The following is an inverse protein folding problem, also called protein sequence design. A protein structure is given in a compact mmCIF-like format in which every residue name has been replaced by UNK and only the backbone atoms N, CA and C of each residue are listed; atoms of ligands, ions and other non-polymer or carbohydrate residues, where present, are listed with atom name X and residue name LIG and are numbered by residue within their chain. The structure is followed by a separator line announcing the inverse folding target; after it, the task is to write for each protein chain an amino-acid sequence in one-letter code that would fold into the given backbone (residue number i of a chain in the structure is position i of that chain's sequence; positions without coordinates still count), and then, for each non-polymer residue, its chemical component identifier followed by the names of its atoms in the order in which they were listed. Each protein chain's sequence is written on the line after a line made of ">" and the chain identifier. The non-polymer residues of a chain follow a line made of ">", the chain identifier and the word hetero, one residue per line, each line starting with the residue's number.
data_IF_028184913574
#
_entry.id   IF_028184913574
#
_cell.length_a   1.000
_cell.length_b   1.000
_cell.length_c   1.000
_cell.angle_alpha   90.00
_cell.angle_beta   90.00
_cell.angle_gamma   90.00
#
_symmetry.space_group_name_H-M   'P 1'
#
loop_
_entity.id
_entity.type
_entity.pdbx_description
1 polymer ?
#
# COMPACT_ATOMS: atom_id res chain seq x y z
N UNK A 1 11.97 -10.44 -60.23
CA UNK A 1 10.77 -10.25 -58.92
C UNK A 1 11.13 -10.72 -57.90
N UNK A 2 11.02 -9.69 -57.33
CA UNK A 2 10.71 -9.05 -56.01
C UNK A 2 11.02 -9.57 -54.56
N UNK A 3 11.94 -10.16 -53.64
CA UNK A 3 12.57 -8.51 -53.00
C UNK A 3 11.28 -8.49 -52.10
N UNK A 4 11.51 -8.55 -50.80
CA UNK A 4 10.95 -8.01 -49.41
C UNK A 4 10.42 -9.16 -48.14
N UNK A 5 11.47 -9.91 -48.16
CA UNK A 5 11.06 -10.64 -46.86
C UNK A 5 12.48 -10.59 -46.00
N UNK A 6 13.47 -10.35 -46.38
CA UNK A 6 15.14 -10.37 -45.51
C UNK A 6 15.43 -9.45 -44.11
N UNK A 7 14.10 -8.66 -43.78
CA UNK A 7 14.60 -7.26 -42.74
C UNK A 7 13.83 -6.91 -41.67
N UNK A 8 13.02 -8.14 -41.12
CA UNK A 8 12.35 -8.25 -39.82
C UNK A 8 13.33 -9.15 -38.74
N UNK A 9 13.71 -10.09 -38.83
CA UNK A 9 14.71 -11.27 -38.47
C UNK A 9 16.16 -10.98 -37.44
N UNK A 10 16.78 -9.66 -37.70
CA UNK A 10 18.61 -9.46 -37.84
C UNK A 10 18.06 -8.28 -36.99
N UNK A 11 17.71 -7.89 -36.52
CA UNK A 11 17.93 -6.14 -36.11
C UNK A 11 17.99 -6.24 -34.19
N UNK A 12 17.78 -7.38 -33.41
CA UNK A 12 18.05 -7.08 -32.06
C UNK A 12 19.29 -8.11 -31.31
N UNK A 13 20.15 -8.38 -32.14
CA UNK A 13 21.73 -8.48 -31.83
C UNK A 13 22.57 -7.58 -31.86
N UNK A 14 22.79 -6.43 -30.87
CA UNK A 14 23.41 -5.29 -30.63
C UNK A 14 23.28 -5.05 -29.24
N UNK A 15 23.16 -5.78 -28.08
CA UNK A 15 23.46 -5.12 -26.95
C UNK A 15 23.98 -6.21 -25.79
N UNK A 16 25.55 -6.11 -25.22
CA UNK A 16 25.89 -7.36 -23.86
C UNK A 16 24.72 -7.56 -23.25
N UNK A 17 23.78 -8.87 -22.91
CA UNK A 17 23.03 -8.86 -21.75
C UNK A 17 24.38 -9.02 -21.18
N UNK A 18 25.08 -8.42 -19.93
CA UNK A 18 25.31 -8.35 -18.85
C UNK A 18 25.13 -9.89 -17.99
N UNK A 19 25.74 -10.95 -18.33
CA UNK A 19 25.57 -12.15 -17.23
C UNK A 19 25.55 -11.70 -15.70
N UNK A 20 24.34 -11.09 -15.09
CA UNK A 20 24.79 -10.82 -13.63
C UNK A 20 23.01 -11.00 -13.09
N UNK A 21 22.83 -11.79 -12.59
CA UNK A 21 21.01 -12.50 -11.95
C UNK A 21 20.19 -11.29 -11.79
N UNK A 22 19.63 -10.77 -12.85
CA UNK A 22 17.94 -10.30 -12.54
C UNK A 22 17.34 -11.42 -11.75
N UNK A 23 17.67 -11.75 -10.55
CA UNK A 23 16.66 -11.91 -9.38
C UNK A 23 15.41 -11.08 -9.59
N UNK A 24 14.39 -11.74 -9.87
CA UNK A 24 12.83 -10.39 -10.29
C UNK A 24 12.55 -10.76 -8.58
N UNK A 25 13.19 -9.47 -7.87
CA UNK A 25 13.06 -9.09 -6.76
C UNK A 25 12.00 -9.43 -5.79
N UNK A 26 11.78 -10.03 -4.92
CA UNK A 26 10.43 -10.13 -4.33
C UNK A 26 10.23 -8.70 -3.60
N UNK A 27 8.64 -9.50 -3.24
CA UNK A 27 7.94 -7.83 -2.24
C UNK A 27 9.09 -8.16 -0.89
N UNK A 28 9.70 -7.19 -0.67
CA UNK A 28 10.49 -6.76 0.91
C UNK A 28 11.75 -6.58 1.15
N UNK A 29 11.93 -6.99 -0.81
CA UNK A 29 13.55 -6.92 -1.16
C UNK A 29 14.11 -5.85 -1.96
N UNK A 30 13.08 -5.07 -2.53
CA UNK A 30 13.18 -3.75 -3.60
C UNK A 30 13.78 -3.07 -2.73
N UNK A 31 14.72 -2.39 -3.46
CA UNK A 31 15.44 -0.98 -2.25
C UNK A 31 14.65 0.12 -2.86
N UNK A 32 14.35 1.09 -2.37
CA UNK A 32 13.70 2.09 -3.30
C UNK A 32 15.22 3.24 -3.39
N UNK A 33 15.30 3.46 -4.98
CA UNK A 33 16.28 4.79 -5.38
C UNK A 33 16.12 5.94 -4.61
N UNK A 34 17.40 6.73 -4.76
CA UNK A 34 17.59 7.79 -4.16
C UNK A 34 16.24 8.98 -4.16
N UNK A 35 16.05 8.86 -5.63
CA UNK A 35 14.68 9.95 -5.90
C UNK A 35 13.42 9.39 -5.87
N UNK A 36 13.27 8.37 -5.92
CA UNK A 36 11.92 7.59 -5.07
C UNK A 36 11.72 8.02 -3.51
N UNK A 37 13.12 7.70 -2.79
CA UNK A 37 12.81 7.57 -1.12
C UNK A 37 12.85 9.70 -1.54
N UNK A 38 13.14 10.13 -2.12
CA UNK A 38 13.00 11.92 -1.45
C UNK A 38 11.58 12.09 -1.94
N UNK A 39 10.73 11.81 -3.02
CA UNK A 39 9.73 11.76 -3.24
C UNK A 39 8.67 11.61 -2.25
N UNK A 40 8.62 10.15 -1.95
CA UNK A 40 7.89 9.70 -0.77
C UNK A 40 7.98 10.85 -0.02
N UNK A 41 9.04 10.60 0.59
CA UNK A 41 9.49 11.63 1.84
C UNK A 41 9.43 12.86 2.17
N UNK A 42 8.77 13.81 1.10
CA UNK A 42 8.54 14.74 0.52
C UNK A 42 6.93 14.84 0.90
N UNK A 43 6.15 13.73 0.22
CA UNK A 43 4.97 13.45 -0.31
C UNK A 43 4.21 12.91 1.40
N UNK A 44 4.64 12.43 1.75
CA UNK A 44 4.37 12.03 2.81
C UNK A 44 4.59 13.36 4.54
N UNK A 45 5.11 14.66 4.56
CA UNK A 45 4.90 15.76 5.20
C UNK A 45 3.93 16.24 5.33
N UNK A 46 2.87 15.81 3.89
CA UNK A 46 2.12 16.76 3.18
C UNK A 46 0.87 16.37 3.86
N UNK A 47 0.24 17.49 4.83
CA UNK A 47 -1.30 17.40 5.53
C UNK A 47 -2.11 17.03 4.44
N UNK A 48 -3.19 16.30 4.31
CA UNK A 48 -4.59 16.11 3.91
C UNK A 48 -5.38 16.77 3.55
N UNK A 49 -6.04 17.04 2.70
CA UNK A 49 -6.72 18.30 2.44
C UNK A 49 -8.18 17.67 3.30
N UNK A 50 -8.99 18.88 3.26
CA UNK A 50 -10.78 18.64 3.90
C UNK A 50 -11.21 17.88 3.43
N UNK A 51 -11.32 17.27 1.89
CA UNK A 51 -12.23 16.43 1.25
C UNK A 51 -11.86 15.27 1.47
N UNK A 52 -10.82 15.32 2.78
CA UNK A 52 -10.15 13.76 2.96
C UNK A 52 -10.90 13.29 4.01
N UNK A 53 -11.57 14.19 4.67
CA UNK A 53 -11.77 14.16 5.97
C UNK A 53 -13.48 14.30 6.54
N UNK A 54 -13.62 12.93 7.15
CA UNK A 54 -15.29 12.54 7.27
C UNK A 54 -15.45 12.49 8.64
N UNK A 55 -16.22 12.60 9.43
CA UNK A 55 -17.14 13.33 10.83
C UNK A 55 -18.30 12.86 11.18
N UNK A 56 -18.31 11.89 12.24
CA UNK A 56 -19.49 11.61 13.32
C UNK A 56 -19.98 12.09 14.25
N UNK A 57 -21.01 12.24 14.90
CA UNK A 57 -21.19 12.26 15.76
C UNK A 57 -20.75 11.00 17.36
N UNK A 58 -20.07 11.14 18.29
CA UNK A 58 -19.96 10.54 19.32
C UNK A 58 -20.48 10.45 20.36
N UNK A 59 -20.66 9.51 21.51
CA UNK A 59 -21.41 10.10 22.74
C UNK A 59 -21.31 11.35 23.65
N UNK A 60 -22.47 11.68 23.76
CA UNK A 60 -22.28 13.27 24.44
C UNK A 60 -21.79 14.19 23.19
N UNK A 61 -22.48 14.50 22.14
CA UNK A 61 -22.57 15.39 21.38
C UNK A 61 -21.04 15.77 20.33
N UNK A 62 -20.02 15.07 20.89
CA UNK A 62 -18.48 15.52 20.01
C UNK A 62 -18.76 15.52 18.85
N UNK A 63 -18.09 15.95 17.58
CA UNK A 63 -17.79 16.05 16.74
C UNK A 63 -16.51 14.70 16.29
N UNK A 64 -16.36 13.94 16.20
CA UNK A 64 -15.35 13.13 15.80
C UNK A 64 -14.94 13.14 14.60
N UNK A 65 -13.52 13.91 13.96
CA UNK A 65 -12.96 13.19 12.39
C UNK A 65 -12.73 12.52 12.35
N UNK A 66 -12.42 11.58 11.31
CA UNK A 66 -11.92 10.80 10.84
C UNK A 66 -11.42 10.83 9.30
N UNK A 67 -10.65 9.90 8.46
CA UNK A 67 -10.69 8.92 7.08
C UNK A 67 -10.97 8.04 6.63
N UNK A 68 -11.61 7.64 5.84
CA UNK A 68 -12.67 6.51 5.47
C UNK A 68 -11.75 5.48 4.90
N UNK A 69 -12.02 4.34 5.08
CA UNK A 69 -10.29 2.95 5.13
C UNK A 69 -10.41 3.23 3.63
N UNK A 70 -11.66 3.52 2.75
CA UNK A 70 -10.99 3.33 1.29
C UNK A 70 -10.37 4.46 0.73
N UNK A 71 -10.25 5.52 1.55
CA UNK A 71 -9.44 6.64 1.01
C UNK A 71 -7.89 6.29 1.48
N UNK A 72 -7.61 5.70 2.41
CA UNK A 72 -6.58 5.47 3.23
C UNK A 72 -5.67 4.52 2.60
N UNK A 73 -6.47 3.48 1.68
CA UNK A 73 -5.95 2.47 0.82
C UNK A 73 -5.93 3.01 -0.70
N UNK A 74 -6.52 3.71 -1.19
CA UNK A 74 -6.29 4.63 -2.72
C UNK A 74 -4.81 5.19 -1.95
N UNK A 75 -4.57 6.15 -0.98
CA UNK A 75 -3.51 6.89 -0.94
C UNK A 75 -2.25 6.21 -0.51
N UNK A 76 -2.38 4.89 -0.07
CA UNK A 76 -1.17 4.10 0.13
C UNK A 76 -0.59 3.24 -1.46
N UNK A 77 -2.10 2.76 -2.05
CA UNK A 77 -1.70 2.97 -3.45
C UNK A 77 -1.07 3.62 -4.31
N UNK A 78 -1.44 5.04 -4.14
CA UNK A 78 -0.78 5.81 -4.94
C UNK A 78 0.36 6.50 -4.30
N UNK A 79 0.66 6.52 -3.58
CA UNK A 79 2.01 6.49 -2.62
C UNK A 79 3.31 5.58 -3.13
N UNK A 80 2.82 4.33 -2.51
CA UNK A 80 3.63 3.31 -2.56
C UNK A 80 3.73 2.03 -3.77
N UNK A 81 2.18 2.13 -5.00
CA UNK A 81 2.13 1.46 -6.03
C UNK A 81 1.17 -0.01 -5.27
N UNK A 82 0.25 -0.46 -5.93
CA UNK A 82 -0.88 -1.47 -5.01
C UNK A 82 -0.18 -2.57 -5.02
N UNK A 83 1.67 -3.01 -5.47
CA UNK A 83 2.29 -4.05 -5.21
C UNK A 83 3.53 -3.60 -4.08
N UNK A 84 3.50 -2.35 -3.75
CA UNK A 84 4.56 -1.66 -2.68
C UNK A 84 4.03 -1.29 -1.29
N UNK A 85 2.90 -1.66 -1.17
CA UNK A 85 2.66 -1.74 0.59
C UNK A 85 1.90 -2.79 0.64
N UNK A 86 1.97 -3.12 1.80
CA UNK A 86 0.88 -4.60 2.39
C UNK A 86 1.16 -4.63 3.97
N UNK A 87 -0.13 -5.16 4.21
CA UNK A 87 -0.87 -5.25 5.85
C UNK A 87 -1.19 -6.73 6.13
N UNK A 88 -0.68 -7.00 7.39
CA UNK A 88 -1.09 -8.06 8.10
C UNK A 88 -1.68 -7.95 9.77
N UNK A 89 -2.99 -8.94 9.61
CA UNK A 89 -3.76 -9.16 11.16
C UNK A 89 -2.61 -10.18 11.02
N UNK A 90 -2.40 -9.70 12.13
CA UNK A 90 -1.53 -10.63 13.28
C UNK A 90 -2.14 -10.89 14.56
N UNK A 91 -2.89 -10.30 15.04
CA UNK A 91 -4.15 -10.56 15.84
C UNK A 91 -5.38 -10.50 15.92
N UNK A 92 -6.40 -11.15 16.35
CA UNK A 92 -7.84 -10.72 16.37
C UNK A 92 -8.41 -11.42 17.76
N UNK A 93 -9.11 -10.64 18.95
CA UNK A 93 -9.72 -11.09 20.01
C UNK A 93 -11.18 -10.56 19.71
N UNK A 94 -12.06 -11.11 20.74
CA UNK A 94 -12.96 -11.00 20.80
C UNK A 94 -12.86 -10.84 22.09
N UNK A 95 -13.06 -9.21 23.04
CA UNK A 95 -12.78 -9.20 23.87
C UNK A 95 -14.19 -9.39 24.85
N UNK A 96 -15.66 -9.33 24.23
CA UNK A 96 -16.65 -9.64 24.91
C UNK A 96 -18.24 -9.85 24.22
N UNK A 97 -18.85 -10.49 24.10
CA UNK A 97 -20.32 -10.13 23.40
C UNK A 97 -21.18 -10.41 24.68
N UNK A 98 -21.97 -9.52 24.63
CA UNK A 98 -23.13 -9.48 25.98
C UNK A 98 -24.26 -8.98 24.87
N UNK A 99 -25.22 -9.54 26.06
CA UNK A 99 -27.16 -9.66 25.31
C UNK A 99 -27.36 -8.75 26.11
N UNK A 100 -27.59 -7.90 25.62
CA UNK A 100 -29.05 -7.12 26.82
C UNK A 100 -30.36 -6.51 26.26
N UNK A 101 -30.95 -6.58 26.21
CA UNK A 101 -32.58 -6.29 25.90
C UNK A 101 -32.81 -6.34 24.39
N UNK A 102 -32.54 -7.70 24.11
CA UNK A 102 -32.39 -8.38 22.89
C UNK A 102 -32.02 -7.39 22.20
N UNK A 103 -30.61 -6.91 22.65
CA UNK A 103 -29.78 -6.91 21.24
C UNK A 103 -28.08 -7.44 21.68
N UNK A 104 -27.77 -7.28 21.09
CA UNK A 104 -26.13 -7.73 21.12
C UNK A 104 -25.06 -6.46 21.57
N UNK A 105 -24.08 -6.39 22.27
CA UNK A 105 -22.93 -5.52 22.25
C UNK A 105 -21.48 -6.55 22.34
N UNK A 106 -21.07 -6.22 21.10
CA UNK A 106 -19.90 -6.96 20.84
C UNK A 106 -18.06 -5.75 20.53
N UNK A 107 -17.62 -6.13 21.34
CA UNK A 107 -15.94 -5.74 21.63
C UNK A 107 -14.84 -6.38 20.75
N UNK A 108 -13.96 -6.03 19.45
CA UNK A 108 -13.93 -7.16 18.83
C UNK A 108 -12.36 -6.09 18.96
N UNK A 109 -11.29 -6.70 18.61
CA UNK A 109 -9.66 -5.83 19.03
C UNK A 109 -8.69 -6.08 18.13
N UNK A 110 -8.56 -5.76 17.39
CA UNK A 110 -7.47 -6.48 16.18
C UNK A 110 -6.07 -5.50 16.19
N UNK A 111 -5.25 -6.58 15.80
CA UNK A 111 -3.59 -5.91 15.81
C UNK A 111 -3.38 -6.27 14.51
N UNK A 112 -2.31 -5.22 13.58
CA UNK A 112 -2.46 -5.04 12.24
C UNK A 112 -1.01 -4.65 12.37
N UNK A 113 -0.09 -5.66 11.55
CA UNK A 113 1.41 -5.16 11.55
C UNK A 113 1.66 -5.11 10.35
N UNK A 114 2.44 -3.46 9.62
CA UNK A 114 3.28 -3.97 8.72
C UNK A 114 3.86 -5.04 8.24
N UNK A 115 4.00 -5.98 6.94
CA UNK A 115 4.66 -7.11 6.90
C UNK A 115 5.81 -6.63 7.45
N UNK A 116 6.42 -7.83 7.96
CA UNK A 116 8.05 -7.25 8.33
C UNK A 116 9.06 -7.06 7.25
N UNK A 117 10.04 -5.55 7.77
CA UNK A 117 10.71 -5.18 6.10
C UNK A 117 10.82 -3.74 6.36
N UNK A 118 9.43 -2.67 7.21
CA UNK A 118 8.94 -1.63 6.62
C UNK A 118 9.37 -0.60 7.90
N UNK A 119 10.42 -0.76 9.11
CA UNK A 119 10.88 -0.46 9.55
C UNK A 119 12.28 0.69 8.27
N UNK A 120 11.75 2.17 8.05
CA UNK A 120 12.41 3.16 7.28
C UNK A 120 13.53 3.15 8.80
N UNK A 121 14.79 2.98 7.94
CA UNK A 121 16.34 3.29 9.02
C UNK A 121 16.19 4.25 9.02
#
# INVERSE_FOLDING_TARGET
>A
MSGTEEAILRAFDSHPFSAGGNSLLCFGQYQYTAGEYQAIQNALRQRLGPEYISSRMAGGGQKVCYIEGHRVINLANEMFGYNGWAHSITQQNVDFVDFNNGKFYVGVCVCASPVEGWFIS
#
